data_IF_599789908258
#
_entry.id   IF_599789908258
#
_cell.length_a   1.000
_cell.length_b   1.000
_cell.length_c   1.000
_cell.angle_alpha   90.00
_cell.angle_beta   90.00
_cell.angle_gamma   90.00
#
_symmetry.space_group_name_H-M   'P 1'
#
loop_
_entity.id
_entity.type
_entity.pdbx_description
1 polymer ?
#
# COMPACT_ATOMS: atom_id res chain seq x y z
N UNK A 1 -34.25 15.28 -35.65
CA UNK A 1 -34.52 14.84 -35.17
C UNK A 1 -33.82 14.52 -34.64
N UNK A 2 -33.96 14.13 -34.89
CA UNK A 2 -33.86 13.75 -34.09
C UNK A 2 -32.91 14.07 -33.27
N UNK A 3 -32.83 14.37 -33.37
CA UNK A 3 -32.64 14.30 -32.48
C UNK A 3 -32.45 14.31 -31.64
N UNK A 4 -32.29 14.55 -31.31
CA UNK A 4 -32.46 13.91 -30.51
C UNK A 4 -31.31 13.58 -30.15
N UNK A 5 -31.00 13.57 -30.05
CA UNK A 5 -30.51 13.03 -29.60
C UNK A 5 -29.53 13.26 -29.11
N UNK A 6 -29.40 13.30 -28.99
CA UNK A 6 -28.36 13.48 -28.94
C UNK A 6 -27.95 14.29 -27.83
N UNK A 7 -28.49 15.13 -27.35
CA UNK A 7 -28.54 15.63 -26.41
C UNK A 7 -28.34 14.72 -25.95
N UNK A 8 -28.33 13.96 -25.44
CA UNK A 8 -28.38 13.47 -24.26
C UNK A 8 -27.44 12.62 -24.21
N UNK A 9 -27.03 12.61 -24.57
CA UNK A 9 -25.96 11.53 -24.56
C UNK A 9 -24.85 12.26 -24.03
N UNK A 10 -24.93 13.58 -24.27
CA UNK A 10 -24.22 13.86 -23.87
C UNK A 10 -23.75 13.93 -22.75
N UNK A 11 -24.66 14.33 -22.40
CA UNK A 11 -24.41 14.25 -21.29
C UNK A 11 -24.02 13.19 -20.28
N UNK A 12 -23.94 12.74 -20.83
CA UNK A 12 -23.51 11.70 -20.41
C UNK A 12 -22.50 11.18 -19.52
N UNK A 13 -21.56 11.69 -20.91
CA UNK A 13 -20.31 12.22 -20.71
C UNK A 13 -19.84 12.99 -19.82
N UNK A 14 -20.77 13.47 -19.27
CA UNK A 14 -20.26 14.08 -18.08
C UNK A 14 -19.99 13.31 -16.72
N UNK A 15 -20.72 12.95 -16.98
CA UNK A 15 -20.56 12.26 -15.77
C UNK A 15 -19.24 12.10 -15.57
N UNK A 16 -18.67 11.82 -16.55
CA UNK A 16 -17.45 10.88 -16.41
C UNK A 16 -16.98 12.14 -15.36
N UNK A 17 -16.86 12.87 -15.66
CA UNK A 17 -15.81 14.18 -15.13
C UNK A 17 -16.09 13.19 -13.95
N UNK A 18 -17.06 12.86 -13.20
CA UNK A 18 -17.22 12.64 -12.32
C UNK A 18 -15.58 11.98 -11.53
N UNK A 19 -15.37 10.87 -12.35
CA UNK A 19 -14.51 10.38 -12.21
C UNK A 19 -13.30 10.84 -11.37
N UNK A 20 -13.39 11.36 -11.94
CA UNK A 20 -12.49 12.58 -11.60
C UNK A 20 -12.02 12.72 -10.22
N UNK A 21 -13.04 12.94 -9.86
CA UNK A 21 -12.79 12.88 -8.42
C UNK A 21 -12.22 11.41 -7.78
N UNK A 22 -11.95 11.35 -8.71
CA UNK A 22 -10.92 10.32 -8.31
C UNK A 22 -9.49 10.92 -8.07
N UNK A 23 -9.48 11.52 -8.76
CA UNK A 23 -7.65 11.54 -9.11
C UNK A 23 -7.64 11.93 -7.85
N UNK A 24 -8.84 12.73 -6.88
CA UNK A 24 -8.18 13.53 -5.98
C UNK A 24 -7.72 12.55 -4.87
N UNK A 25 -7.64 11.33 -4.97
CA UNK A 25 -6.93 10.59 -4.57
C UNK A 25 -5.11 11.46 -4.25
N UNK A 26 -5.23 12.44 -5.23
CA UNK A 26 -3.67 12.43 -5.20
C UNK A 26 -2.81 11.21 -5.36
N UNK A 27 -1.64 11.07 -5.30
CA UNK A 27 -0.72 9.96 -4.90
C UNK A 27 -1.26 9.05 -4.71
N UNK A 28 -2.33 8.41 -4.58
CA UNK A 28 -3.24 7.29 -3.95
C UNK A 28 -2.41 6.79 -2.32
N UNK A 29 -1.73 8.03 -2.10
CA UNK A 29 -2.01 7.11 -0.55
C UNK A 29 -2.73 7.23 0.51
N UNK A 30 -3.06 6.34 1.74
CA UNK A 30 -3.66 5.85 1.95
C UNK A 30 -3.56 5.69 3.74
N UNK A 31 -3.85 6.39 4.66
CA UNK A 31 -2.78 6.57 6.02
C UNK A 31 -3.71 4.97 6.30
N UNK A 32 -3.33 3.82 7.10
CA UNK A 32 -3.52 2.89 7.56
C UNK A 32 -3.33 3.44 9.40
N UNK A 33 -4.60 3.07 9.97
CA UNK A 33 -4.65 2.94 11.51
C UNK A 33 -5.43 2.33 12.01
N UNK A 34 -4.41 1.47 13.31
CA UNK A 34 -4.89 0.52 13.89
C UNK A 34 -5.63 1.16 15.81
N UNK A 35 -6.40 0.68 15.82
CA UNK A 35 -7.03 0.35 17.61
C UNK A 35 -6.27 0.25 18.51
N UNK A 36 -5.32 -0.88 18.58
CA UNK A 36 -4.62 -1.69 19.10
C UNK A 36 -3.00 -1.79 19.02
N UNK A 37 -2.55 -1.66 19.71
CA UNK A 37 -0.78 -2.87 19.36
C UNK A 37 -0.63 -3.89 18.84
N UNK A 38 0.09 -3.92 17.35
CA UNK A 38 0.53 -4.63 16.88
C UNK A 38 0.89 -5.70 17.81
N UNK A 39 0.71 -7.20 17.17
CA UNK A 39 1.91 -8.19 18.09
C UNK A 39 2.66 -7.90 18.01
N UNK A 40 3.89 -8.75 18.83
CA UNK A 40 5.34 -8.94 18.54
C UNK A 40 5.74 -9.46 17.16
N UNK A 41 6.62 -8.98 16.61
CA UNK A 41 7.50 -9.18 15.14
C UNK A 41 7.56 -10.56 15.64
N UNK A 42 7.08 -11.56 14.17
CA UNK A 42 7.59 -12.71 13.83
C UNK A 42 9.56 -12.50 13.51
N UNK A 43 10.15 -13.78 13.86
CA UNK A 43 11.24 -13.88 13.36
C UNK A 43 11.53 -15.32 12.51
N UNK A 44 11.60 -14.77 11.19
CA UNK A 44 11.42 -15.80 9.99
C UNK A 44 12.66 -16.48 9.82
N UNK A 45 12.52 -17.45 9.10
CA UNK A 45 13.80 -18.26 8.84
C UNK A 45 13.76 -17.32 7.13
N UNK A 46 15.21 -17.04 6.58
CA UNK A 46 15.06 -16.57 5.70
C UNK A 46 15.59 -17.58 4.39
N UNK A 47 16.27 -18.23 4.97
CA UNK A 47 16.26 -19.31 3.81
C UNK A 47 17.85 -18.60 3.38
N UNK A 48 17.87 -19.44 1.87
CA UNK A 48 18.93 -19.48 0.88
C UNK A 48 18.29 -18.10 0.02
N UNK A 49 19.30 -16.74 -0.27
CA UNK A 49 18.86 -15.87 -1.11
C UNK A 49 18.73 -16.99 -2.68
N UNK A 50 18.19 -16.47 -3.65
CA UNK A 50 17.36 -17.11 -4.97
C UNK A 50 18.66 -16.65 -5.76
N UNK A 51 19.65 -16.38 -5.53
CA UNK A 51 20.68 -15.52 -6.29
C UNK A 51 21.12 -14.75 -5.96
N UNK A 52 22.63 -13.73 -6.54
CA UNK A 52 23.22 -13.18 -5.89
C UNK A 52 22.37 -11.55 -6.39
N UNK A 53 22.54 -10.70 -5.62
CA UNK A 53 22.07 -9.04 -5.42
C UNK A 53 20.56 -9.39 -5.25
N UNK A 54 19.94 -10.19 -4.13
CA UNK A 54 18.69 -10.39 -3.71
C UNK A 54 18.86 -9.70 -1.84
N UNK A 55 17.99 -9.27 -1.66
CA UNK A 55 17.76 -8.50 -0.23
C UNK A 55 16.59 -8.80 0.11
N UNK A 56 16.70 -9.15 1.38
CA UNK A 56 15.50 -10.32 2.24
C UNK A 56 14.85 -9.03 2.57
N UNK A 57 13.58 -8.90 2.92
CA UNK A 57 12.41 -7.86 3.31
C UNK A 57 11.89 -8.49 4.07
N UNK A 58 11.83 -8.43 4.97
CA UNK A 58 11.30 -9.00 7.09
C UNK A 58 9.52 -9.05 6.97
N UNK A 59 9.36 -9.50 6.74
CA UNK A 59 7.99 -9.77 7.09
C UNK A 59 7.01 -8.59 8.10
N UNK A 60 5.79 -8.70 8.16
CA UNK A 60 5.45 -7.26 8.73
C UNK A 60 4.32 -7.49 9.19
N UNK A 61 3.15 -7.00 9.67
CA UNK A 61 1.76 -7.06 10.46
C UNK A 61 1.14 -6.26 9.47
N UNK A 62 0.23 -6.35 8.59
CA UNK A 62 -0.45 -6.02 7.94
C UNK A 62 -1.71 -5.65 8.50
N UNK A 63 -2.77 -4.92 8.29
CA UNK A 63 -4.01 -4.65 9.70
C UNK A 63 -5.44 -4.28 8.36
N UNK A 64 -5.81 -5.09 8.60
CA UNK A 64 -7.24 -5.25 7.52
C UNK A 64 -8.58 -5.68 8.28
N UNK A 65 -9.42 -5.00 8.01
CA UNK A 65 -10.76 -5.41 8.61
C UNK A 65 -10.89 -5.73 10.11
N UNK A 66 -9.91 -4.53 10.71
CA UNK A 66 -9.84 -4.86 12.16
C UNK A 66 -9.06 -5.50 12.37
N UNK A 67 -8.23 -6.29 12.07
CA UNK A 67 -7.16 -7.40 12.30
C UNK A 67 -6.33 -7.32 12.15
N UNK A 68 -5.01 -7.38 12.75
CA UNK A 68 -3.57 -7.64 12.06
C UNK A 68 -3.24 -9.28 11.69
N UNK A 69 -2.85 -9.36 10.64
CA UNK A 69 -2.77 -10.57 9.51
C UNK A 69 -1.03 -10.19 9.20
N UNK A 70 -0.63 -11.23 9.05
CA UNK A 70 1.36 -11.53 9.13
C UNK A 70 1.60 -11.39 7.86
N UNK A 71 2.05 -10.43 7.31
CA UNK A 71 2.67 -10.82 5.74
C UNK A 71 4.29 -11.34 6.00
N UNK A 72 4.32 -12.31 5.40
CA UNK A 72 6.10 -13.23 5.20
C UNK A 72 6.64 -12.36 4.74
N UNK A 73 8.03 -12.45 5.03
CA UNK A 73 8.78 -12.26 4.12
C UNK A 73 9.31 -12.60 2.99
N UNK A 74 10.18 -11.86 2.37
CA UNK A 74 10.76 -12.26 0.77
C UNK A 74 11.97 -11.79 0.68
N UNK A 75 12.34 -12.53 -0.16
CA UNK A 75 14.01 -12.47 -1.11
C UNK A 75 13.11 -11.31 -2.15
N UNK A 76 13.89 -9.78 -2.76
CA UNK A 76 13.65 -9.32 -4.04
C UNK A 76 15.15 -8.63 -4.48
N UNK A 77 15.25 -8.59 -5.72
CA UNK A 77 16.10 -7.45 -6.08
C UNK A 77 15.73 -5.97 -6.12
N UNK A 78 16.41 -4.97 -5.28
CA UNK A 78 16.06 -3.66 -4.99
C UNK A 78 16.41 -3.28 -6.42
N UNK A 79 15.23 -2.32 -6.63
CA UNK A 79 14.95 -1.27 -7.79
C UNK A 79 16.50 -0.71 -8.41
N UNK A 80 16.55 -0.22 -9.31
CA UNK A 80 17.71 0.46 -9.79
C UNK A 80 18.31 1.70 -9.09
N UNK A 81 19.35 1.62 -8.73
CA UNK A 81 19.92 2.89 -7.79
C UNK A 81 19.47 2.87 -6.30
N UNK A 82 18.82 1.68 -5.99
CA UNK A 82 18.52 1.47 -4.90
C UNK A 82 19.65 -0.18 -4.29
N UNK A 83 19.78 0.05 -2.64
CA UNK A 83 20.68 -0.97 -2.20
C UNK A 83 20.14 -0.99 -0.77
N UNK A 84 19.51 -0.72 -0.10
CA UNK A 84 18.66 -1.34 1.00
C UNK A 84 17.32 -0.86 1.01
N UNK A 85 17.05 -2.30 1.77
CA UNK A 85 15.45 -1.57 2.37
C UNK A 85 15.09 -1.27 3.67
N UNK A 86 14.60 -0.81 3.59
CA UNK A 86 14.63 -0.06 5.50
C UNK A 86 12.71 -0.97 5.75
N UNK A 87 12.99 -1.10 6.73
CA UNK A 87 11.51 -1.85 7.16
C UNK A 87 10.21 -0.99 7.38
N UNK A 88 9.06 -1.06 7.28
CA UNK A 88 7.94 -0.35 7.74
C UNK A 88 7.71 -0.81 9.00
N UNK A 89 7.22 -0.04 9.89
CA UNK A 89 6.74 -0.14 11.01
C UNK A 89 5.54 0.73 11.72
N UNK A 90 4.73 0.28 12.77
CA UNK A 90 3.46 0.50 13.19
C UNK A 90 4.16 1.67 14.30
N UNK A 91 3.81 2.64 14.14
CA UNK A 91 3.94 3.72 14.86
C UNK A 91 2.63 4.12 15.71
N UNK A 92 3.12 4.39 17.67
CA UNK A 92 2.01 5.00 18.17
C UNK A 92 2.10 6.70 18.05
N UNK A 93 0.37 6.93 17.54
CA UNK A 93 0.03 7.72 17.87
C UNK A 93 -1.33 8.20 18.47
N UNK A 94 -1.25 9.10 19.86
CA UNK A 94 -2.03 9.08 20.74
C UNK A 94 -2.66 7.78 20.83
N UNK A 95 -3.85 7.55 21.15
CA UNK A 95 -4.76 6.44 21.37
C UNK A 95 -4.76 5.16 19.90
N UNK A 96 -3.79 5.76 18.90
CA UNK A 96 -4.34 4.82 17.90
C UNK A 96 -2.43 3.93 16.93
N UNK A 97 -2.90 3.19 16.27
CA UNK A 97 -1.23 2.91 15.73
C UNK A 97 -1.26 3.36 14.15
N UNK A 98 -0.68 4.06 13.78
CA UNK A 98 -0.36 4.32 12.37
C UNK A 98 0.85 3.47 11.53
N UNK A 99 0.51 2.77 10.15
CA UNK A 99 1.49 2.37 9.55
C UNK A 99 2.63 3.37 8.99
N UNK A 100 3.89 2.97 9.34
CA UNK A 100 5.10 3.64 7.78
C UNK A 100 5.54 2.89 7.16
N UNK A 101 5.01 3.06 5.92
CA UNK A 101 5.88 1.59 5.17
C UNK A 101 7.00 1.93 4.66
N UNK A 102 7.54 0.71 4.77
CA UNK A 102 9.07 0.33 4.32
C UNK A 102 9.24 1.02 3.09
N UNK A 103 10.59 1.13 2.64
CA UNK A 103 11.06 1.67 1.39
C UNK A 103 12.83 1.53 1.50
N UNK A 104 12.82 1.42 -0.36
CA UNK A 104 14.08 1.27 -1.27
C UNK A 104 15.03 2.44 -0.61
N UNK A 105 16.22 2.32 -0.03
CA UNK A 105 17.20 3.03 0.01
C UNK A 105 18.37 3.52 -1.08
#
# INVERSE_FOLDING_TARGET
MKRGFAKHWMLLGLMGGVLSAVGCGGPGYVAIYARTAPPPIRVESQGRPPGSGYVWINGYWGYRGNDYTWIGGRWERPPRGRHRWEDGRWERRGDRYQWRDGRWR
#
